data_IF_635616904255
#
_entry.id   IF_635616904255
#
_cell.length_a   1.000
_cell.length_b   1.000
_cell.length_c   1.000
_cell.angle_alpha   90.00
_cell.angle_beta   90.00
_cell.angle_gamma   90.00
#
_symmetry.space_group_name_H-M   'P 1'
#
loop_
_entity.id
_entity.type
_entity.pdbx_description
1 polymer ?
#
# COMPACT_ATOMS: atom_id res chain seq x y z
N UNK A 1 -0.74 -16.81 11.04
CA UNK A 1 -1.63 -15.36 10.68
C UNK A 1 -1.29 -14.25 10.98
N UNK A 2 -0.48 -13.71 9.94
CA UNK A 2 0.75 -12.60 9.81
C UNK A 2 0.41 -11.25 10.47
N UNK A 3 0.27 -10.37 11.00
CA UNK A 3 -0.90 -9.22 10.97
C UNK A 3 -1.04 -8.55 9.77
N UNK A 4 -0.04 -8.67 8.73
CA UNK A 4 -0.51 -7.96 7.36
C UNK A 4 -1.76 -8.54 6.81
N UNK A 5 -1.89 -9.58 6.99
CA UNK A 5 -2.86 -10.54 6.18
C UNK A 5 -4.35 -10.16 6.98
N UNK A 6 -4.15 -9.55 8.19
CA UNK A 6 -5.62 -9.24 9.03
C UNK A 6 -5.77 -7.75 8.35
N UNK A 7 -5.16 -7.04 8.49
CA UNK A 7 -4.64 -5.69 7.78
C UNK A 7 -5.36 -5.73 6.16
N UNK A 8 -5.01 -6.82 5.11
CA UNK A 8 -5.70 -7.12 4.25
C UNK A 8 -6.70 -7.13 4.08
N UNK A 9 -7.31 -7.85 4.79
CA UNK A 9 -8.62 -8.35 4.85
C UNK A 9 -9.74 -7.39 5.08
N UNK A 10 -9.34 -6.17 5.49
CA UNK A 10 -10.08 -4.68 5.85
C UNK A 10 -10.88 -4.66 4.73
N UNK A 11 -12.15 -4.63 4.18
CA UNK A 11 -12.63 -3.68 2.69
C UNK A 11 -12.46 -2.45 2.98
N UNK A 12 -11.90 -1.70 3.39
CA UNK A 12 -12.54 -0.49 3.73
C UNK A 12 -11.01 0.41 3.42
N UNK A 13 -9.87 -0.37 3.59
CA UNK A 13 -8.77 0.89 3.09
C UNK A 13 -8.35 -0.05 2.14
N UNK A 14 -7.78 -0.16 0.96
CA UNK A 14 -6.60 -1.31 0.73
C UNK A 14 -5.14 -0.81 0.64
N UNK A 15 -4.61 -1.67 1.04
CA UNK A 15 -2.82 -1.55 1.56
C UNK A 15 -1.97 -0.81 0.66
N UNK A 16 -2.56 -0.95 -0.58
CA UNK A 16 -1.72 -0.06 -1.50
C UNK A 16 -1.68 1.22 -1.24
N UNK A 17 -3.10 1.81 -1.00
CA UNK A 17 -3.21 3.35 -0.73
C UNK A 17 -2.81 4.07 0.42
N UNK A 18 -2.24 2.89 1.53
CA UNK A 18 -1.40 3.36 2.54
C UNK A 18 -0.02 3.66 2.48
N UNK A 19 0.12 2.85 1.55
CA UNK A 19 1.98 2.77 1.01
C UNK A 19 2.23 3.81 0.22
N UNK A 20 1.21 4.27 -0.95
CA UNK A 20 1.21 5.66 -1.65
C UNK A 20 0.85 6.84 -0.67
N UNK A 21 0.14 7.07 0.37
CA UNK A 21 0.45 8.23 0.96
C UNK A 21 1.35 8.34 2.01
N UNK A 22 2.42 7.28 2.28
CA UNK A 22 3.29 6.94 2.86
C UNK A 22 4.53 7.41 1.78
N UNK A 23 4.53 7.57 0.86
CA UNK A 23 5.61 7.30 0.05
C UNK A 23 5.75 8.77 -0.45
N UNK A 24 4.17 9.58 -0.89
CA UNK A 24 3.47 11.30 -0.88
C UNK A 24 4.64 11.93 0.04
N UNK A 25 4.01 11.14 1.32
CA UNK A 25 4.36 12.17 2.70
C UNK A 25 5.80 12.13 2.91
N UNK A 26 6.74 11.35 2.30
CA UNK A 26 8.04 11.37 2.47
C UNK A 26 8.62 11.58 0.84
N UNK A 27 7.52 11.94 0.13
CA UNK A 27 8.67 12.61 -1.19
C UNK A 27 9.27 11.14 -1.95
N UNK A 28 8.81 10.18 -2.01
CA UNK A 28 9.65 8.95 -2.53
C UNK A 28 9.14 8.87 -3.88
N UNK A 29 9.59 8.76 -4.48
CA UNK A 29 9.95 8.06 -6.23
C UNK A 29 8.96 6.90 -6.04
N UNK A 30 7.75 6.76 -6.44
CA UNK A 30 7.51 5.23 -6.86
C UNK A 30 6.61 5.03 -8.07
N UNK A 31 5.93 4.28 -8.82
CA UNK A 31 5.27 3.55 -9.40
C UNK A 31 4.29 2.70 -9.38
N UNK A 32 3.01 2.72 -9.55
CA UNK A 32 1.91 1.74 -8.93
C UNK A 32 1.71 1.02 -10.59
N UNK A 33 2.53 -0.07 -10.58
CA UNK A 33 2.40 -1.15 -11.66
C UNK A 33 0.88 -1.78 -11.78
N UNK A 34 0.37 -2.61 -10.45
CA UNK A 34 -0.58 -3.09 -10.08
C UNK A 34 -1.71 -2.70 -9.16
N UNK A 35 -2.95 -2.74 -9.23
CA UNK A 35 -3.59 -2.76 -7.60
C UNK A 35 -3.54 -3.22 -6.69
N UNK A 36 -2.67 -4.37 -6.76
CA UNK A 36 -1.82 -4.64 -5.51
C UNK A 36 -0.51 -4.74 -5.52
N UNK A 37 0.01 -3.66 -6.35
CA UNK A 37 1.89 -3.42 -6.43
C UNK A 37 2.22 -2.39 -6.95
N UNK A 38 3.22 -2.10 -5.79
CA UNK A 38 4.09 -0.49 -6.20
C UNK A 38 5.22 -1.24 -6.11
N UNK A 39 6.19 0.15 -6.98
CA UNK A 39 7.63 -0.37 -6.98
C UNK A 39 8.10 1.14 -6.60
N UNK A 40 9.22 1.02 -5.80
CA UNK A 40 9.98 2.18 -5.12
C UNK A 40 11.14 2.29 -5.52
#
# INVERSE_FOLDING_TARGET
MSAAELYLSSDSLHPIDMVETLAEHHAWDFDRMNEDQIAM
#
